data_IF_749359589215
#
_entry.id   IF_749359589215
#
_cell.length_a   1.000
_cell.length_b   1.000
_cell.length_c   1.000
_cell.angle_alpha   90.00
_cell.angle_beta   90.00
_cell.angle_gamma   90.00
#
_symmetry.space_group_name_H-M   'P 1'
#
loop_
_entity.id
_entity.type
_entity.pdbx_description
1 polymer ?
#
# COMPACT_ATOMS: atom_id res chain seq x y z
N UNK A 1 -3.11 0.55 26.55
CA UNK A 1 -4.11 -0.37 26.02
C UNK A 1 -5.62 0.01 25.17
N UNK A 2 -5.80 1.33 25.22
CA UNK A 2 -6.92 1.82 24.30
C UNK A 2 -6.35 2.05 22.88
N UNK A 3 -5.47 2.23 22.39
CA UNK A 3 -4.75 2.30 21.09
C UNK A 3 -4.48 0.72 20.87
N UNK A 4 -3.69 -0.30 21.76
CA UNK A 4 -3.99 -1.83 21.49
C UNK A 4 -4.94 -2.23 21.10
N UNK A 5 -6.63 -1.62 21.36
CA UNK A 5 -7.87 -2.30 20.96
C UNK A 5 -8.62 -1.41 19.87
N UNK A 6 -7.94 -0.19 19.56
CA UNK A 6 -8.61 0.80 19.23
C UNK A 6 -10.07 1.47 19.55
N UNK A 7 -9.86 1.43 20.25
CA UNK A 7 -10.57 2.17 21.46
C UNK A 7 -10.37 3.71 22.17
N UNK A 8 -11.09 4.55 23.00
CA UNK A 8 -10.72 5.45 23.96
C UNK A 8 -10.43 5.03 25.31
N UNK A 9 -9.76 5.91 25.83
CA UNK A 9 -9.51 5.49 27.02
C UNK A 9 -10.72 5.43 28.21
N UNK A 10 -11.81 6.47 28.20
CA UNK A 10 -13.02 5.82 29.24
C UNK A 10 -13.65 4.79 28.71
N UNK A 11 -13.69 3.94 27.91
CA UNK A 11 -14.22 2.57 27.21
C UNK A 11 -12.99 1.57 28.16
N UNK A 12 -11.73 1.69 28.10
CA UNK A 12 -11.09 0.64 28.80
C UNK A 12 -11.06 0.92 30.60
N UNK A 13 -11.02 2.35 30.69
CA UNK A 13 -11.35 2.55 31.99
C UNK A 13 -13.01 2.21 32.94
N UNK A 14 -13.83 1.94 32.22
CA UNK A 14 -14.99 1.57 32.70
C UNK A 14 -14.98 0.09 32.35
N UNK A 15 -14.77 -0.69 31.37
CA UNK A 15 -14.21 -2.22 31.77
C UNK A 15 -13.52 -2.75 32.78
N UNK A 16 -12.22 -2.03 33.19
CA UNK A 16 -11.85 -2.49 34.32
C UNK A 16 -12.15 -2.17 35.53
N UNK A 17 -12.85 -0.52 35.79
CA UNK A 17 -13.57 -1.01 37.05
C UNK A 17 -14.53 -2.24 36.67
N UNK A 18 -15.33 -2.55 35.89
CA UNK A 18 -16.36 -3.20 36.23
C UNK A 18 -15.54 -5.15 36.24
N UNK A 19 -14.46 -5.08 36.38
CA UNK A 19 -14.27 -6.12 36.16
C UNK A 19 -13.35 -6.10 37.86
N UNK A 20 -13.04 -5.15 38.21
CA UNK A 20 -12.11 -4.85 39.70
C UNK A 20 -13.60 -4.91 40.63
N UNK A 21 -15.03 -4.43 40.27
CA UNK A 21 -16.23 -4.10 41.35
C UNK A 21 -16.70 -6.24 40.95
N UNK A 22 -17.00 -6.61 40.11
CA UNK A 22 -17.25 -8.38 39.58
C UNK A 22 -16.31 -9.45 40.96
N UNK A 23 -15.19 -9.17 40.78
CA UNK A 23 -14.35 -9.69 41.80
C UNK A 23 -13.53 -10.46 40.96
N UNK A 24 -13.45 -10.35 39.03
CA UNK A 24 -12.73 -10.92 38.19
C UNK A 24 -11.46 -11.15 37.92
N UNK A 25 -10.55 -10.04 38.35
CA UNK A 25 -9.19 -9.28 38.99
C UNK A 25 -9.33 -8.91 40.46
N UNK A 26 -7.98 -9.11 41.13
CA UNK A 26 -7.47 -8.24 41.79
C UNK A 26 -7.38 -6.93 41.65
N UNK A 27 -7.50 -5.97 41.91
CA UNK A 27 -6.67 -4.47 41.30
C UNK A 27 -5.21 -4.64 41.41
N UNK A 28 -5.11 -5.03 43.31
CA UNK A 28 -3.35 -5.17 43.47
C UNK A 28 -2.78 -6.23 42.93
N UNK A 29 -3.29 -7.34 42.39
CA UNK A 29 -2.45 -8.02 41.40
C UNK A 29 -2.01 -7.84 40.24
N UNK A 30 -3.32 -6.75 39.55
CA UNK A 30 -2.58 -6.79 38.39
C UNK A 30 -2.36 -5.28 37.53
N UNK A 31 -2.16 -4.27 38.97
CA UNK A 31 -1.76 -3.09 38.57
C UNK A 31 -0.80 -2.53 39.38
N UNK A 32 0.50 -2.37 38.59
CA UNK A 32 1.82 -1.60 39.23
C UNK A 32 1.54 0.05 38.79
N UNK A 33 1.72 0.50 40.19
CA UNK A 33 1.96 2.00 40.17
C UNK A 33 3.34 2.82 39.48
N UNK A 34 3.45 2.91 38.95
CA UNK A 34 4.78 3.42 38.20
C UNK A 34 5.00 5.06 38.09
N UNK A 35 6.25 5.64 39.15
CA UNK A 35 6.43 7.06 38.94
C UNK A 35 7.12 7.06 37.36
N UNK A 36 6.23 8.02 36.79
CA UNK A 36 6.93 8.20 34.66
C UNK A 36 6.75 9.75 35.36
N UNK A 37 7.65 10.52 35.08
CA UNK A 37 7.54 11.86 34.45
C UNK A 37 7.59 12.01 33.23
N UNK A 38 5.88 12.90 32.93
CA UNK A 38 5.67 13.48 31.62
C UNK A 38 6.35 14.17 30.95
N UNK A 39 5.70 14.36 30.06
CA UNK A 39 6.33 16.08 28.57
C UNK A 39 6.19 17.06 29.35
N UNK A 40 5.20 17.68 30.28
CA UNK A 40 5.08 18.64 31.15
C UNK A 40 6.11 19.07 32.14
N UNK A 41 7.51 17.70 32.53
CA UNK A 41 8.09 17.56 33.86
C UNK A 41 7.72 17.31 35.23
N UNK A 42 5.81 16.68 35.09
CA UNK A 42 5.49 16.65 36.52
C UNK A 42 5.46 14.77 35.98
N UNK A 43 5.42 14.51 37.92
CA UNK A 43 5.77 12.87 38.48
C UNK A 43 4.26 12.70 38.62
N UNK A 44 3.90 11.77 37.44
CA UNK A 44 2.84 11.28 37.83
C UNK A 44 2.26 9.56 38.17
N UNK A 45 1.51 9.20 39.09
CA UNK A 45 1.60 7.74 39.28
C UNK A 45 0.87 7.29 37.54
N UNK A 46 1.44 6.59 37.09
CA UNK A 46 0.44 5.68 35.66
C UNK A 46 0.79 3.87 36.52
N UNK A 47 -0.58 4.01 36.03
CA UNK A 47 -0.82 2.26 36.22
C UNK A 47 -0.32 1.33 35.20
N UNK A 48 -0.04 0.31 35.13
CA UNK A 48 0.66 -0.69 34.34
C UNK A 48 -0.03 -1.39 34.60
N UNK A 49 -0.91 -2.31 33.99
CA UNK A 49 -1.77 -3.35 34.12
C UNK A 49 -0.98 -4.34 32.99
N UNK A 50 -1.00 -5.68 33.60
CA UNK A 50 -0.50 -7.06 33.62
C UNK A 50 -0.95 -7.66 32.15
N UNK A 51 -0.94 -8.64 32.01
CA UNK A 51 -1.41 -9.72 30.62
C UNK A 51 -2.95 -9.95 31.18
N UNK A 52 -3.18 -10.35 32.37
CA UNK A 52 -4.41 -10.95 32.58
C UNK A 52 -5.60 -9.69 32.86
N UNK A 53 -5.05 -8.51 32.90
CA UNK A 53 -5.86 -7.52 32.42
C UNK A 53 -6.57 -6.90 31.31
N UNK A 54 -5.42 -6.75 30.14
CA UNK A 54 -5.53 -6.79 29.13
C UNK A 54 -6.26 -8.13 28.40
N UNK A 55 -6.26 -8.85 28.95
CA UNK A 55 -7.23 -9.82 28.30
C UNK A 55 -8.94 -10.30 28.63
N UNK A 56 -8.87 -9.75 30.13
CA UNK A 56 -9.87 -9.60 30.26
C UNK A 56 -10.81 -8.08 29.76
N UNK A 57 -10.21 -7.11 29.60
CA UNK A 57 -10.62 -5.85 28.45
C UNK A 57 -11.24 -6.15 27.16
N UNK A 58 -10.06 -6.79 26.73
CA UNK A 58 -10.07 -7.56 25.19
C UNK A 58 -11.74 -8.66 25.09
N UNK A 59 -12.33 -8.76 25.80
CA UNK A 59 -13.12 -9.73 25.51
C UNK A 59 -14.64 -9.04 26.07
N UNK A 60 -14.55 -7.90 26.28
CA UNK A 60 -15.39 -6.58 26.88
C UNK A 60 -15.78 -6.13 25.82
N UNK A 61 -14.02 -5.59 25.22
CA UNK A 61 -14.17 -3.89 24.07
C UNK A 61 -14.68 -4.51 22.61
N UNK A 62 -15.49 -3.60 22.15
CA UNK A 62 -16.69 -3.82 21.15
C UNK A 62 -15.52 -3.06 19.81
N UNK A 63 -14.76 -3.46 19.56
CA UNK A 63 -13.57 -3.14 18.48
C UNK A 63 -13.78 -4.11 17.56
N UNK A 64 -12.53 -3.85 16.04
CA UNK A 64 -12.26 -4.66 14.94
C UNK A 64 -11.12 -5.71 15.53
N UNK A 65 -10.47 -4.58 16.57
CA UNK A 65 -9.30 -4.96 16.72
C UNK A 65 -9.65 -6.34 17.88
N UNK A 66 -10.32 -6.01 18.85
CA UNK A 66 -11.12 -6.63 19.92
C UNK A 66 -11.79 -8.29 19.41
N UNK A 67 -12.63 -7.42 18.60
CA UNK A 67 -13.20 -9.11 17.45
C UNK A 67 -12.46 -9.76 17.20
N UNK A 68 -10.87 -9.73 16.87
CA UNK A 68 -10.20 -9.75 15.55
C UNK A 68 -8.90 -11.11 17.17
N UNK A 69 -8.98 -10.37 18.11
CA UNK A 69 -8.60 -11.03 19.55
C UNK A 69 -9.27 -12.17 19.78
N UNK A 70 -10.61 -12.01 19.77
CA UNK A 70 -11.72 -13.04 21.00
C UNK A 70 -11.41 -14.17 19.35
N UNK A 71 -11.51 -13.72 18.20
CA UNK A 71 -11.29 -14.68 16.82
C UNK A 71 -10.09 -15.81 17.03
N UNK A 72 -8.95 -15.08 17.61
CA UNK A 72 -7.73 -15.60 17.67
C UNK A 72 -7.84 -16.44 19.19
N UNK A 73 -8.19 -16.11 20.39
CA UNK A 73 -8.10 -16.60 21.53
C UNK A 73 -8.90 -17.94 21.46
N UNK A 74 -10.64 -17.45 20.91
CA UNK A 74 -11.55 -19.27 20.44
C UNK A 74 -10.20 -20.09 19.69
N UNK A 75 -9.77 -19.65 18.79
CA UNK A 75 -9.31 -20.54 18.07
C UNK A 75 -8.11 -21.28 18.87
N UNK A 76 -6.72 -20.67 19.56
CA UNK A 76 -6.29 -21.38 20.47
C UNK A 76 -6.81 -22.25 21.32
N UNK A 77 -7.90 -21.57 22.52
CA UNK A 77 -8.48 -22.43 23.19
C UNK A 77 -9.62 -23.96 22.45
N UNK A 78 -9.64 -23.89 21.35
CA UNK A 78 -10.58 -24.83 20.98
C UNK A 78 -9.10 -25.47 19.96
N UNK A 79 -8.40 -25.44 19.76
CA UNK A 79 -6.57 -26.01 19.63
C UNK A 79 -6.63 -26.54 20.46
N UNK A 80 -6.20 -25.96 22.09
CA UNK A 80 -5.74 -26.27 23.11
C UNK A 80 -6.57 -27.81 23.56
N UNK A 81 -8.71 -28.01 23.44
CA UNK A 81 -8.96 -28.79 23.89
C UNK A 81 -9.11 -30.07 22.46
N UNK A 82 -8.79 -29.43 22.05
CA UNK A 82 -9.03 -30.79 21.11
C UNK A 82 -7.26 -31.76 20.96
N UNK A 83 -6.38 -31.15 21.20
CA UNK A 83 -4.83 -31.49 21.25
C UNK A 83 -4.16 -32.00 22.52
N UNK A 84 -4.67 -31.09 23.42
CA UNK A 84 -4.28 -31.25 25.02
C UNK A 84 -2.69 -30.00 24.90
N UNK A 85 -2.73 -29.79 23.60
CA UNK A 85 -1.66 -28.37 23.77
C UNK A 85 -2.10 -27.21 22.67
N UNK A 86 -1.02 -26.34 22.83
CA UNK A 86 -1.12 -25.02 21.67
C UNK A 86 0.47 -25.01 21.70
N UNK A 87 0.78 -25.12 20.15
CA UNK A 87 1.98 -24.89 19.64
C UNK A 87 2.11 -23.23 18.87
N UNK A 88 2.52 -22.59 19.14
CA UNK A 88 3.09 -21.35 18.35
C UNK A 88 4.04 -22.10 17.11
N UNK A 89 3.78 -22.63 16.09
CA UNK A 89 4.91 -23.05 15.24
C UNK A 89 5.67 -21.83 14.41
N UNK A 90 5.33 -20.61 13.91
CA UNK A 90 5.87 -20.10 13.39
C UNK A 90 6.58 -18.93 14.37
N UNK A 91 6.30 -19.24 16.02
CA UNK A 91 7.02 -18.44 16.79
C UNK A 91 7.99 -19.16 17.19
N UNK A 92 7.65 -20.67 16.87
CA UNK A 92 9.39 -21.54 16.97
C UNK A 92 10.15 -21.48 15.91
N UNK A 93 9.51 -21.15 14.88
CA UNK A 93 10.69 -21.53 13.87
C UNK A 93 10.82 -19.93 13.29
N UNK A 94 10.59 -18.82 14.13
CA UNK A 94 11.19 -17.20 13.98
C UNK A 94 11.70 -16.53 15.54
N UNK A 95 11.68 -17.35 16.03
CA UNK A 95 11.74 -16.66 17.81
C UNK A 95 10.67 -15.87 18.17
N UNK A 96 11.42 -14.59 18.42
CA UNK A 96 10.62 -13.84 19.60
C UNK A 96 9.64 -12.88 17.85
N UNK A 97 8.56 -12.53 18.80
CA UNK A 97 7.25 -12.26 17.96
C UNK A 97 7.77 -11.18 16.34
N UNK A 98 8.96 -10.70 16.70
CA UNK A 98 9.79 -9.43 16.33
C UNK A 98 11.32 -9.81 16.21
N UNK A 99 11.43 -10.62 16.26
CA UNK A 99 12.97 -11.06 15.87
C UNK A 99 13.50 -10.83 14.86
N UNK A 100 15.45 -10.94 15.29
CA UNK A 100 16.23 -10.15 13.75
C UNK A 100 15.70 -10.85 12.63
N UNK A 101 15.51 -12.00 12.67
CA UNK A 101 14.87 -12.95 11.82
C UNK A 101 13.51 -12.28 11.11
N UNK A 102 12.94 -12.22 11.68
CA UNK A 102 11.62 -11.18 10.84
C UNK A 102 11.76 -9.37 9.80
N UNK A 103 13.02 -9.12 10.76
CA UNK A 103 13.55 -8.03 10.00
C UNK A 103 14.31 -8.20 9.21
N UNK A 104 15.27 -9.00 9.04
CA UNK A 104 16.08 -9.64 8.35
C UNK A 104 15.48 -10.02 6.94
N UNK A 105 13.98 -11.18 7.27
CA UNK A 105 13.55 -11.53 5.94
C UNK A 105 12.29 -10.41 5.24
N UNK A 106 12.22 -9.19 6.37
CA UNK A 106 11.70 -7.93 5.49
C UNK A 106 12.65 -7.24 4.61
N UNK A 107 13.54 -7.32 5.26
CA UNK A 107 15.06 -6.60 4.34
C UNK A 107 15.46 -7.25 3.13
N UNK A 108 15.29 -8.40 3.02
CA UNK A 108 15.27 -9.19 1.99
C UNK A 108 13.87 -9.18 0.86
N UNK A 109 12.63 -9.75 1.45
CA UNK A 109 11.67 -8.74 0.42
C UNK A 109 11.90 -7.38 -0.19
N UNK A 110 11.93 -6.51 0.89
CA UNK A 110 12.26 -5.14 -0.08
C UNK A 110 13.62 -5.31 -1.05
N UNK A 111 14.57 -5.65 -0.61
CA UNK A 111 15.60 -5.94 -1.62
C UNK A 111 15.29 -6.88 -2.66
N UNK A 112 14.22 -8.01 -3.22
CA UNK A 112 13.62 -8.72 -3.71
C UNK A 112 12.57 -7.42 -5.08
N UNK A 113 11.72 -6.56 -3.82
CA UNK A 113 10.87 -5.60 -4.93
C UNK A 113 12.00 -4.70 -5.46
N UNK A 114 13.18 -4.19 -4.72
CA UNK A 114 13.57 -3.10 -5.37
C UNK A 114 14.36 -3.71 -6.67
N UNK A 115 14.96 -5.41 -6.97
CA UNK A 115 15.50 -5.57 -7.75
C UNK A 115 14.49 -6.30 -9.21
N UNK A 116 13.21 -6.53 -8.55
CA UNK A 116 12.41 -6.75 -9.34
C UNK A 116 11.92 -5.64 -11.07
N UNK A 117 11.73 -6.19 -11.99
CA UNK A 117 11.51 -5.15 -13.33
C UNK A 117 9.96 -4.97 -13.14
N UNK A 118 9.05 -5.13 -12.24
CA UNK A 118 7.72 -4.57 -11.89
C UNK A 118 7.36 -3.29 -11.98
N UNK A 119 6.06 -2.53 -12.83
CA UNK A 119 5.68 -1.63 -12.63
C UNK A 119 6.12 -0.73 -11.44
N UNK A 120 6.44 0.25 -11.09
CA UNK A 120 6.58 1.42 -10.26
C UNK A 120 5.41 1.31 -8.91
N UNK A 121 4.31 1.33 -9.55
CA UNK A 121 2.99 1.22 -8.43
C UNK A 121 3.12 0.05 -7.94
N UNK A 122 3.14 -1.27 -8.40
CA UNK A 122 3.20 -2.28 -7.86
C UNK A 122 4.38 -2.46 -6.96
N UNK A 123 5.60 -2.55 -7.22
CA UNK A 123 6.58 -1.79 -5.94
C UNK A 123 6.19 -1.38 -4.82
N UNK A 124 4.89 -0.04 -4.83
CA UNK A 124 4.71 0.42 -3.65
C UNK A 124 3.52 -0.47 -3.36
N UNK A 125 2.75 -1.27 -3.85
CA UNK A 125 2.10 -2.11 -3.29
C UNK A 125 2.31 -3.39 -2.67
N UNK A 126 3.59 -3.86 -3.24
CA UNK A 126 4.30 -4.85 -2.94
C UNK A 126 4.90 -4.36 -1.40
N UNK A 127 5.42 -3.37 -1.22
CA UNK A 127 5.56 -2.77 0.11
C UNK A 127 4.32 -3.11 1.14
N UNK A 128 3.05 -2.65 0.60
CA UNK A 128 2.22 -2.24 1.49
C UNK A 128 1.54 -4.17 1.86
N UNK A 129 1.63 -4.49 1.16
CA UNK A 129 1.31 -6.32 0.99
C UNK A 129 2.10 -7.23 1.93
N UNK A 130 3.46 -6.98 1.45
CA UNK A 130 4.95 -7.94 1.72
C UNK A 130 5.20 -7.26 3.07
N UNK A 131 5.15 -6.13 3.86
CA UNK A 131 5.48 -5.23 5.01
C UNK A 131 4.50 -4.95 5.87
N UNK A 132 3.24 -4.85 5.84
CA UNK A 132 2.08 -5.24 6.49
C UNK A 132 2.32 -5.97 7.71
N UNK A 133 2.63 -5.65 8.78
CA UNK A 133 2.32 -6.21 9.90
C UNK A 133 0.97 -7.08 10.06
N UNK A 134 -0.14 -6.57 9.94
CA UNK A 134 -1.72 -6.81 9.87
C UNK A 134 -2.77 -6.80 8.27
N UNK A 135 -1.51 -7.09 7.29
CA UNK A 135 -2.07 -7.23 6.04
C UNK A 135 -3.61 -7.98 6.07
N UNK A 136 -4.01 -7.57 5.14
CA UNK A 136 -5.83 -7.81 4.82
C UNK A 136 -5.92 -7.64 3.22
N UNK A 137 -6.33 -8.66 2.49
CA UNK A 137 -6.74 -8.28 0.88
C UNK A 137 -7.72 -7.76 0.80
N UNK A 138 -8.88 -8.42 2.18
CA UNK A 138 -9.83 -7.96 2.05
C UNK A 138 -10.28 -6.56 2.55
N UNK A 139 -9.93 -5.77 3.27
CA UNK A 139 -9.95 -5.09 3.55
C UNK A 139 -10.22 -3.85 3.00
N UNK A 140 -11.28 -2.98 3.42
CA UNK A 140 -11.66 -1.67 2.51
C UNK A 140 -10.32 -0.53 1.96
N UNK A 141 -9.62 -0.30 3.76
CA UNK A 141 -8.08 0.11 3.73
C UNK A 141 -7.22 0.27 2.27
N UNK A 142 -7.34 -1.47 1.90
CA UNK A 142 -6.60 -2.14 1.07
C UNK A 142 -6.91 -2.11 -0.53
N UNK A 143 -8.42 -1.95 -0.54
CA UNK A 143 -9.08 -2.17 -1.61
C UNK A 143 -8.94 -0.62 -2.32
N UNK A 144 -8.99 0.56 -1.20
CA UNK A 144 -8.75 1.66 -1.58
C UNK A 144 -7.40 2.41 -2.30
N UNK A 145 -6.53 1.68 -1.23
CA UNK A 145 -5.20 1.70 -1.42
C UNK A 145 -4.93 1.67 -2.94
N UNK A 146 -5.19 0.72 -3.26
CA UNK A 146 -4.88 -0.51 -4.94
C UNK A 146 -5.23 0.25 -5.56
N UNK A 147 -6.59 0.89 -5.36
CA UNK A 147 -7.33 1.57 -6.51
C UNK A 147 -7.20 3.25 -6.44
N UNK A 148 -6.13 4.04 -5.50
CA UNK A 148 -6.27 5.22 -5.45
C UNK A 148 -4.19 5.60 -5.80
N UNK A 149 -3.80 4.51 -5.24
CA UNK A 149 -1.91 4.31 -5.15
C UNK A 149 -1.46 5.13 -6.83
N UNK A 150 -2.30 4.90 -7.94
CA UNK A 150 -1.33 4.65 -9.21
C UNK A 150 -1.78 6.37 -9.47
N UNK A 151 -2.61 6.53 -9.15
CA UNK A 151 -3.62 8.12 -9.65
C UNK A 151 -2.57 9.31 -8.48
N UNK A 152 -2.29 9.12 -7.08
CA UNK A 152 -1.59 9.67 -6.61
C UNK A 152 0.27 9.89 -6.80
N UNK A 153 0.57 8.95 -7.14
CA UNK A 153 1.83 8.76 -8.21
C UNK A 153 2.04 9.45 -9.10
N UNK A 154 0.76 9.58 -10.19
CA UNK A 154 0.51 10.40 -11.64
C UNK A 154 0.08 11.66 -11.13
N UNK A 155 -0.43 11.94 -10.02
CA UNK A 155 -1.06 13.73 -9.69
C UNK A 155 0.07 14.18 -9.11
N UNK A 156 1.60 13.37 -8.21
CA UNK A 156 2.55 13.76 -7.58
C UNK A 156 3.64 14.47 -8.84
N UNK A 157 3.78 13.48 -9.91
CA UNK A 157 4.55 14.02 -11.11
C UNK A 157 4.02 15.04 -12.06
N UNK A 158 2.51 14.77 -12.20
CA UNK A 158 1.98 15.12 -13.34
C UNK A 158 1.27 16.62 -13.09
N UNK A 159 0.79 16.73 -11.74
CA UNK A 159 -0.71 17.12 -11.48
C UNK A 159 -1.93 17.05 -12.03
N UNK A 160 -1.85 15.45 -12.70
CA UNK A 160 -3.05 15.21 -13.43
C UNK A 160 -3.14 13.62 -12.60
N UNK A 161 -4.67 12.86 -12.93
CA UNK A 161 -4.82 12.08 -12.62
C UNK A 161 -4.75 10.64 -13.91
N UNK A 162 -5.01 9.49 -14.04
CA UNK A 162 -4.16 8.53 -14.98
C UNK A 162 -5.29 9.18 -16.25
N UNK A 163 -6.46 9.44 -15.95
CA UNK A 163 -7.79 9.43 -16.79
C UNK A 163 -7.60 10.49 -17.36
N UNK A 164 -7.39 11.99 -16.49
CA UNK A 164 -6.55 12.86 -17.18
C UNK A 164 -5.60 13.35 -18.07
N UNK A 165 -4.44 12.38 -17.86
CA UNK A 165 -3.22 12.57 -18.54
C UNK A 165 -3.95 12.16 -20.40
N UNK A 166 -4.50 10.48 -19.98
CA UNK A 166 -5.32 10.03 -21.39
C UNK A 166 -6.09 11.31 -21.85
N UNK A 167 -6.92 11.50 -21.54
CA UNK A 167 -8.02 12.61 -21.94
C UNK A 167 -7.62 13.98 -22.64
N UNK A 168 -6.02 14.17 -22.17
CA UNK A 168 -5.56 15.58 -22.51
C UNK A 168 -4.35 14.85 -23.41
N UNK A 169 -4.19 13.98 -23.56
CA UNK A 169 -2.78 13.63 -23.80
C UNK A 169 -2.74 12.71 -25.65
N UNK A 170 -4.13 12.15 -25.75
CA UNK A 170 -4.20 10.55 -26.79
C UNK A 170 -5.16 11.82 -27.77
N UNK A 171 -4.53 12.14 -28.64
CA UNK A 171 -4.67 13.19 -29.76
C UNK A 171 -4.08 12.79 -31.23
N UNK A 172 -5.63 11.92 -32.00
CA UNK A 172 -4.99 11.42 -33.35
C UNK A 172 -4.23 12.44 -34.17
N UNK A 173 -4.20 13.33 -33.86
CA UNK A 173 -3.44 14.41 -34.36
C UNK A 173 -1.83 14.27 -34.29
N UNK A 174 -1.45 14.36 -33.66
CA UNK A 174 -0.26 14.59 -32.73
C UNK A 174 0.65 12.95 -33.49
N UNK A 175 2.29 13.31 -33.11
CA UNK A 175 2.96 11.84 -33.87
C UNK A 175 2.54 10.56 -32.68
N UNK A 176 2.42 9.21 -33.24
CA UNK A 176 2.22 8.22 -32.83
C UNK A 176 0.31 8.74 -31.35
N UNK A 177 -0.50 9.11 -31.67
CA UNK A 177 -1.10 9.86 -30.72
C UNK A 177 -0.76 10.14 -29.57
N UNK A 178 0.78 10.59 -29.18
CA UNK A 178 0.88 11.63 -28.11
C UNK A 178 1.78 10.32 -27.43
N UNK A 179 1.31 9.05 -27.61
CA UNK A 179 2.26 8.19 -26.95
C UNK A 179 3.78 8.07 -27.07
N UNK A 180 4.51 7.85 -25.77
CA UNK A 180 6.02 8.23 -25.80
C UNK A 180 6.35 6.62 -25.93
N UNK A 181 5.81 5.60 -25.28
CA UNK A 181 5.92 4.13 -25.40
C UNK A 181 4.74 3.21 -25.60
N UNK A 182 4.53 2.03 -26.10
CA UNK A 182 3.63 1.25 -26.39
C UNK A 182 4.14 -0.73 -26.76
N UNK A 183 3.42 -1.03 -26.52
CA UNK A 183 4.13 -2.52 -26.54
C UNK A 183 5.11 -2.86 -27.14
N UNK A 184 4.47 -2.53 -28.99
CA UNK A 184 5.45 -2.49 -29.80
C UNK A 184 6.28 -1.34 -30.60
N UNK A 185 6.66 -0.51 -29.39
CA UNK A 185 7.37 0.90 -29.59
C UNK A 185 8.99 0.66 -30.09
N UNK A 186 9.62 1.48 -30.62
CA UNK A 186 9.10 2.62 -31.17
C UNK A 186 8.76 2.34 -32.99
N UNK A 187 8.54 0.87 -33.11
CA UNK A 187 8.52 0.56 -34.91
C UNK A 187 7.16 0.02 -35.25
N UNK A 188 6.52 -0.93 -34.24
CA UNK A 188 5.44 -1.62 -34.65
C UNK A 188 4.07 -0.76 -33.99
N UNK A 189 2.53 -1.10 -34.49
CA UNK A 189 1.73 -0.42 -34.25
C UNK A 189 1.24 -0.24 -33.41
N UNK A 190 0.74 0.95 -33.13
CA UNK A 190 -0.39 1.02 -31.68
C UNK A 190 -1.57 0.22 -31.56
N UNK A 191 -1.83 -0.11 -30.90
CA UNK A 191 -2.94 -0.76 -30.60
C UNK A 191 -4.17 -0.35 -29.72
N UNK A 192 -5.25 -0.67 -29.71
CA UNK A 192 -6.10 0.27 -29.05
C UNK A 192 -6.14 -0.13 -27.69
N UNK A 193 -5.56 -0.96 -27.00
CA UNK A 193 -5.25 -1.29 -25.53
C UNK A 193 -3.96 -0.44 -24.98
N UNK A 194 -3.36 0.01 -26.13
CA UNK A 194 -1.84 1.02 -25.78
C UNK A 194 -2.26 2.41 -25.47
N UNK A 195 -3.71 2.67 -25.85
CA UNK A 195 -4.49 4.01 -25.73
C UNK A 195 -4.84 4.29 -24.69
N UNK A 196 -5.26 3.10 -23.33
CA UNK A 196 -5.91 3.10 -22.49
C UNK A 196 -5.00 3.04 -21.16
N UNK A 197 -3.83 3.16 -21.41
CA UNK A 197 -2.44 3.03 -20.09
C UNK A 197 -1.64 4.40 -20.43
N UNK A 198 -2.04 5.36 -19.27
CA UNK A 198 -1.73 6.53 -18.83
C UNK A 198 -0.31 6.40 -18.71
N UNK A 199 0.39 5.84 -18.35
CA UNK A 199 1.89 5.30 -18.41
C UNK A 199 2.58 5.98 -19.84
N UNK A 200 1.89 5.01 -21.20
CA UNK A 200 1.99 5.19 -22.12
C UNK A 200 2.83 6.56 -22.98
N UNK A 201 1.96 7.90 -21.83
CA UNK A 201 1.65 8.96 -22.33
C UNK A 201 2.57 9.68 -21.22
N UNK A 202 3.47 9.63 -20.29
CA UNK A 202 4.30 10.33 -19.52
C UNK A 202 5.81 10.35 -20.13
N UNK A 203 6.31 11.56 -20.58
CA UNK A 203 7.58 12.19 -20.66
C UNK A 203 8.70 11.62 -20.14
N UNK A 204 9.78 11.32 -20.72
CA UNK A 204 11.37 10.84 -20.19
C UNK A 204 11.36 11.18 -18.43
N UNK A 205 11.36 12.79 -18.99
CA UNK A 205 11.67 13.61 -17.54
C UNK A 205 10.12 12.83 -16.26
N UNK A 206 8.79 12.59 -16.51
CA UNK A 206 8.06 12.12 -15.59
C UNK A 206 8.16 10.87 -14.97
N UNK A 207 8.47 10.14 -16.25
CA UNK A 207 9.13 8.66 -16.30
C UNK A 207 10.25 9.00 -14.93
N UNK A 208 11.22 9.47 -15.25
CA UNK A 208 12.29 9.51 -14.28
C UNK A 208 12.27 9.89 -12.74
N UNK A 209 10.90 11.14 -13.05
CA UNK A 209 10.89 11.41 -11.51
C UNK A 209 10.28 10.14 -10.68
N UNK A 210 9.20 9.84 -11.39
CA UNK A 210 8.23 8.86 -10.53
C UNK A 210 9.35 7.85 -10.28
N UNK A 211 10.36 7.19 -11.01
CA UNK A 211 11.36 6.48 -10.65
C UNK A 211 12.23 6.89 -9.40
N UNK A 212 12.35 8.06 -9.03
CA UNK A 212 13.10 8.74 -8.24
C UNK A 212 12.51 8.66 -6.96
N UNK A 213 10.96 8.85 -7.01
CA UNK A 213 10.33 8.77 -6.48
C UNK A 213 9.82 7.53 -5.66
N UNK A 214 9.38 6.25 -6.19
CA UNK A 214 9.48 5.06 -5.84
C UNK A 214 10.93 4.47 -5.07
N UNK A 215 12.15 4.79 -5.88
CA UNK A 215 12.89 4.37 -5.11
C UNK A 215 13.43 5.11 -3.59
N UNK A 216 12.94 6.09 -3.59
CA UNK A 216 13.13 7.17 -2.08
C UNK A 216 11.88 6.57 -1.23
N UNK A 217 10.88 6.12 -1.91
CA UNK A 217 9.59 5.21 -0.94
C UNK A 217 10.85 3.70 -0.16
N UNK A 218 10.88 3.43 -1.06
CA UNK A 218 11.57 1.70 -1.18
C UNK A 218 12.79 2.17 -0.45
N UNK A 219 13.53 3.20 -0.04
CA UNK A 219 15.20 3.61 1.05
C UNK A 219 14.28 3.45 2.27
N UNK A 220 12.72 4.24 2.25
CA UNK A 220 12.04 4.65 3.41
C UNK A 220 11.42 3.53 4.19
N UNK A 221 11.35 2.46 3.16
CA UNK A 221 10.74 1.28 3.81
C UNK A 221 11.58 0.25 4.82
N UNK A 222 13.17 0.51 3.97
CA UNK A 222 14.28 -0.41 3.86
C UNK A 222 14.73 0.10 5.61
N UNK A 223 14.19 1.20 5.62
CA UNK A 223 15.32 2.14 6.67
C UNK A 223 13.74 1.30 8.11
N UNK A 224 12.67 1.60 7.68
CA UNK A 224 12.08 1.24 8.85
C UNK A 224 11.97 -0.13 9.19
N UNK A 225 12.07 -0.92 8.31
CA UNK A 225 12.67 -2.60 8.47
C UNK A 225 14.00 -2.68 9.63
N UNK A 226 15.51 -1.85 8.94
CA UNK A 226 16.22 -1.85 9.61
C UNK A 226 16.66 -1.47 10.73
N UNK A 227 15.52 -0.49 10.90
CA UNK A 227 15.57 0.01 12.46
C UNK A 227 13.99 -0.48 13.63
N UNK A 228 14.06 -1.99 12.82
CA UNK A 228 13.27 -3.04 13.69
C UNK A 228 11.79 -1.84 14.06
N UNK A 229 11.06 -1.52 13.23
CA UNK A 229 10.24 -0.44 13.04
C UNK A 229 8.80 -1.12 12.32
N UNK A 230 7.72 -1.97 12.87
CA UNK A 230 6.69 -2.26 12.49
C UNK A 230 5.48 -1.58 11.82
N UNK A 231 5.24 -1.63 11.05
CA UNK A 231 4.64 -1.21 9.86
C UNK A 231 3.24 -1.78 9.51
N UNK A 232 1.75 -1.07 10.16
CA UNK A 232 0.70 -2.15 9.97
C UNK A 232 0.30 -0.81 8.50
N UNK A 233 -0.76 -1.57 8.02
CA UNK A 233 -1.83 -1.17 6.43
C UNK A 233 -1.87 0.66 6.30
N UNK A 234 -2.48 1.17 7.87
CA UNK A 234 -2.68 2.26 7.85
C UNK A 234 -1.59 3.38 7.89
N UNK A 235 0.16 2.73 8.73
CA UNK A 235 1.08 3.46 9.14
C UNK A 235 1.17 3.33 7.52
N UNK A 236 1.43 2.65 6.48
CA UNK A 236 1.72 2.68 4.74
C UNK A 236 1.21 4.21 4.33
N UNK A 237 -0.54 3.86 4.17
CA UNK A 237 -0.89 4.98 3.71
C UNK A 237 -0.61 6.36 3.76
N UNK A 238 -0.64 6.38 5.38
CA UNK A 238 -0.27 7.94 5.97
C UNK A 238 0.96 8.10 5.47
N UNK A 239 2.64 7.23 5.25
CA UNK A 239 3.52 7.74 5.36
C UNK A 239 3.77 7.81 3.43
N UNK A 240 3.09 6.97 2.72
CA UNK A 240 2.89 7.77 1.20
C UNK A 240 2.76 8.87 1.30
N UNK A 241 1.46 9.36 1.99
CA UNK A 241 0.51 10.54 1.35
C UNK A 241 1.62 12.09 2.27
N UNK A 242 2.80 11.58 3.62
CA UNK A 242 3.00 12.26 4.48
C UNK A 242 4.68 12.61 3.36
N UNK A 243 5.13 11.18 2.77
CA UNK A 243 6.15 10.82 1.93
C UNK A 243 6.32 12.22 0.73
N UNK A 244 4.94 11.71 0.09
CA UNK A 244 4.91 12.85 -0.74
C UNK A 244 4.65 14.38 -0.46
N UNK A 245 3.93 14.05 0.43
CA UNK A 245 4.57 16.29 0.59
C UNK A 245 5.50 16.61 1.50
N UNK A 246 6.28 15.84 2.00
CA UNK A 246 7.54 16.18 2.87
C UNK A 246 8.96 16.59 1.59
N UNK A 247 8.44 15.78 0.13
CA UNK A 247 9.13 15.78 -0.78
C UNK A 247 8.90 16.92 -1.57
N UNK A 248 7.84 18.11 -1.33
CA UNK A 248 7.27 19.02 -2.23
C UNK A 248 6.02 18.69 -3.20
N UNK A 249 5.96 17.26 -3.53
CA UNK A 249 5.12 17.07 -4.37
C UNK A 249 3.70 17.26 -4.10
N UNK A 250 2.40 17.45 -4.94
CA UNK A 250 1.15 17.55 -4.73
C UNK A 250 0.71 16.48 -4.58
N UNK A 251 -0.44 16.77 -3.45
CA UNK A 251 -1.24 15.57 -3.12
C UNK A 251 -3.02 15.71 -3.67
N UNK A 252 -2.94 14.44 -4.17
CA UNK A 252 -4.32 14.52 -4.95
C UNK A 252 -5.31 14.23 -3.51
N UNK A 253 -6.11 15.80 -3.79
CA UNK A 253 -6.78 15.77 -2.39
C UNK A 253 -8.17 15.27 -3.15
N UNK A 254 -8.89 14.97 -4.37
CA UNK A 254 -10.21 14.71 -5.09
C UNK A 254 -9.94 13.27 -6.16
N UNK A 255 -11.00 12.69 -6.73
CA UNK A 255 -11.16 12.06 -7.97
C UNK A 255 -10.65 12.11 -8.85
N UNK A 256 -9.90 13.74 -8.99
CA UNK A 256 -9.60 14.14 -10.72
C UNK A 256 -11.23 14.82 -11.22
N UNK A 257 -10.86 15.10 -12.05
CA UNK A 257 -11.76 16.19 -13.18
C UNK A 257 -12.42 15.10 -14.14
N UNK A 258 -11.58 13.84 -14.57
CA UNK A 258 -12.02 13.57 -15.48
C UNK A 258 -11.90 11.75 -15.29
N UNK A 259 -13.57 10.89 -15.40
CA UNK A 259 -13.30 9.41 -15.41
C UNK A 259 -13.03 8.84 -15.78
N UNK A 260 -12.65 7.44 -15.46
CA UNK A 260 -11.55 6.46 -16.44
C UNK A 260 -12.37 6.16 -17.56
N UNK A 261 -13.47 5.94 -17.63
CA UNK A 261 -14.52 5.42 -18.56
C UNK A 261 -14.74 6.61 -19.73
N UNK A 262 -14.66 8.31 -19.27
CA UNK A 262 -14.69 9.31 -20.34
C UNK A 262 -13.49 9.24 -20.85
N UNK A 263 -12.20 9.10 -20.22
CA UNK A 263 -10.93 8.98 -20.54
C UNK A 263 -10.56 8.11 -22.07
N UNK A 264 -10.79 6.96 -21.64
CA UNK A 264 -11.33 5.47 -22.36
C UNK A 264 -11.78 6.02 -23.06
N UNK A 265 -13.23 6.43 -23.66
CA UNK A 265 -13.70 6.50 -24.97
C UNK A 265 -12.89 7.53 -25.94
N UNK A 266 -12.29 9.00 -25.16
CA UNK A 266 -11.91 9.97 -25.79
C UNK A 266 -10.85 9.09 -26.50
N UNK A 267 -10.11 8.62 -26.02
CA UNK A 267 -8.83 7.88 -26.42
C UNK A 267 -8.88 6.46 -27.55
N UNK A 268 -10.21 5.79 -27.26
CA UNK A 268 -10.65 5.20 -28.12
C UNK A 268 -11.15 5.78 -29.70
N UNK A 269 -11.45 7.13 -29.90
CA UNK A 269 -12.32 7.75 -30.67
C UNK A 269 -10.89 8.55 -31.40
N UNK A 270 -10.03 8.67 -30.94
CA UNK A 270 -8.76 9.26 -31.48
C UNK A 270 -8.51 8.24 -32.07
N UNK A 271 -7.91 6.92 -31.39
CA UNK A 271 -7.20 5.91 -32.33
C UNK A 271 -8.40 5.63 -33.39
N UNK A 272 -9.34 5.54 -33.32
CA UNK A 272 -10.18 4.96 -34.50
C UNK A 272 -9.91 5.84 -35.57
N UNK A 273 -9.44 6.70 -35.19
CA UNK A 273 -9.06 8.77 -36.20
C UNK A 273 -7.84 8.26 -36.97
N UNK A 274 -6.91 8.17 -35.90
CA UNK A 274 -5.39 7.59 -35.90
C UNK A 274 -5.46 6.63 -37.14
N UNK A 275 -5.97 5.21 -36.36
CA UNK A 275 -5.04 4.07 -37.19
C UNK A 275 -5.84 3.69 -38.45
N UNK A 276 -6.47 4.66 -39.74
CA UNK A 276 -6.58 5.06 -41.01
C UNK A 276 -5.39 5.49 -41.09
N UNK A 277 -4.66 6.15 -40.31
CA UNK A 277 -3.61 6.75 -41.06
C UNK A 277 -2.81 5.72 -41.07
N UNK A 278 -2.64 5.53 -39.68
CA UNK A 278 -1.03 4.55 -39.33
C UNK A 278 -1.28 2.98 -40.44
N UNK A 279 -2.15 2.68 -40.40
CA UNK A 279 -2.76 1.34 -41.22
C UNK A 279 -2.05 2.12 -43.02
N UNK A 280 -2.02 2.84 -43.43
CA UNK A 280 -1.84 3.35 -44.80
C UNK A 280 -0.69 3.74 -44.61
N UNK A 281 0.61 3.97 -43.42
CA UNK A 281 1.41 4.23 -43.59
C UNK A 281 2.62 3.18 -43.31
N UNK A 282 1.87 1.93 -42.36
CA UNK A 282 2.60 1.46 -41.99
C UNK A 282 3.21 0.05 -43.26
N UNK A 283 4.50 0.21 -43.07
CA UNK A 283 5.17 -1.11 -44.28
C UNK A 283 5.50 -2.02 -42.87
N UNK A 284 5.26 -2.92 -43.50
CA UNK A 284 5.79 -4.49 -42.74
C UNK A 284 7.12 -4.84 -42.80
N UNK A 285 7.46 -6.16 -42.42
CA UNK A 285 8.86 -6.49 -42.87
C UNK A 285 9.02 -7.47 -43.85
N UNK A 286 7.68 -7.95 -44.34
CA UNK A 286 7.21 -8.07 -45.61
C UNK A 286 7.53 -7.09 -46.88
N UNK A 287 6.93 -6.13 -46.66
CA UNK A 287 7.13 -5.27 -47.09
C UNK A 287 8.28 -4.87 -47.98
N UNK A 288 8.75 -4.78 -46.66
CA UNK A 288 10.48 -4.00 -46.46
C UNK A 288 11.32 -5.32 -47.53
N UNK A 289 10.86 -6.40 -46.87
CA UNK A 289 12.27 -7.28 -47.68
C UNK A 289 11.41 -7.37 -49.29
N UNK A 290 10.25 -7.00 -50.30
CA UNK A 290 9.79 -7.34 -51.73
C UNK A 290 10.49 -5.84 -51.62
N UNK A 291 10.95 -4.62 -50.98
CA UNK A 291 11.24 -3.43 -51.82
C UNK A 291 13.28 -3.66 -51.72
N UNK A 292 13.43 -4.61 -51.06
CA UNK A 292 15.21 -5.22 -51.09
C UNK A 292 15.11 -5.71 -52.31
N UNK A 293 14.19 -6.46 -52.76
CA UNK A 293 14.23 -7.92 -53.79
C UNK A 293 14.32 -7.03 -55.15
N UNK A 294 13.15 -5.86 -55.20
CA UNK A 294 12.79 -5.35 -56.31
C UNK A 294 12.83 -4.11 -55.78
N UNK A 295 14.60 -3.23 -56.29
CA UNK A 295 15.00 -2.31 -56.29
C UNK A 295 14.61 -1.23 -57.30
N UNK A 296 13.84 -0.68 -57.28
CA UNK A 296 13.35 0.43 -58.48
C UNK A 296 14.59 1.16 -58.76
#
# INVERSE_FOLDING_TARGET
>A
MAELFGVEVPAVSKHLKNIFETGELQEAAVISKMETTAADGKKYLTAFYNLDAIIAVGYRVNSKQATQFRIWATKTLKEFIIKGFVLDDERLKQGTRFGKDYFDELLERIREIRASERRFYQKITDIYEQCSIDYNKDAEITQTFFKTVQNKLHWAITGKTAAQIIAERAKASAPNMGLQTWKNAPKGKISKTDVSIAKNYLMENEIKELERVVTMYLDYAENQAARQIPMKMADWVDKLDAFLKFNEYKILKDAGKVSHEVARKLAEEAYEKFRVIQDRNFESDFDEEVKKLNPE
#
